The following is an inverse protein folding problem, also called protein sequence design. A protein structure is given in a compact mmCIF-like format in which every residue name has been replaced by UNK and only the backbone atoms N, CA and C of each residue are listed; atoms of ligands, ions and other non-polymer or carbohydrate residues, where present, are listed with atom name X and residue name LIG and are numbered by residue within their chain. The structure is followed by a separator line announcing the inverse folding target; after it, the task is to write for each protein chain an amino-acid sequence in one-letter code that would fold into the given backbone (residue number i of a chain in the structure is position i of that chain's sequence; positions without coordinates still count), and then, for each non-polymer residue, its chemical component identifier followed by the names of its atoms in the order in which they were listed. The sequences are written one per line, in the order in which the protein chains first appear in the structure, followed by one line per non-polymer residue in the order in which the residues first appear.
data_IF_109117555456
#
_entry.id   IF_109117555456
#
_cell.length_a   1.000
_cell.length_b   1.000
_cell.length_c   1.000
_cell.angle_alpha   90.00
_cell.angle_beta   90.00
_cell.angle_gamma   90.00
#
_symmetry.space_group_name_H-M   'P 1'
#
loop_
_entity.id
_entity.type
_entity.pdbx_description
1 polymer ?
#
# COMPACT_ATOMS: atom_id res chain seq x y z
N UNK A 1 -5.32 -24.39 -1.71
CA UNK A 1 -6.37 -23.49 -1.76
C UNK A 1 -6.17 -22.61 -2.75
N UNK A 2 -7.65 -22.58 -3.50
CA UNK A 2 -7.44 -21.88 -5.00
C UNK A 2 -8.02 -20.24 -4.68
N UNK A 3 -7.20 -19.48 -5.18
CA UNK A 3 -7.53 -17.57 -5.20
C UNK A 3 -8.55 -17.50 -5.48
N UNK A 4 -9.24 -16.26 -4.50
CA UNK A 4 -10.16 -16.03 -5.23
C UNK A 4 -10.65 -15.23 -6.39
N UNK A 5 -11.55 -14.88 -6.94
CA UNK A 5 -11.64 -14.37 -7.90
C UNK A 5 -11.15 -12.31 -8.46
N UNK A 6 -11.20 -11.95 -7.09
CA UNK A 6 -10.98 -11.05 -7.33
C UNK A 6 -8.68 -10.45 -6.89
N UNK A 7 -8.44 -11.78 -6.38
CA UNK A 7 -6.73 -12.04 -6.25
C UNK A 7 -6.58 -11.75 -7.50
N UNK A 8 -7.28 -13.07 -8.45
CA UNK A 8 -7.03 -13.14 -10.38
C UNK A 8 -6.92 -12.03 -10.93
N UNK A 9 -8.52 -11.10 -10.75
CA UNK A 9 -8.38 -9.83 -11.24
C UNK A 9 -7.33 -8.71 -10.97
N UNK A 10 -6.69 -8.47 -10.17
CA UNK A 10 -5.83 -7.31 -9.26
C UNK A 10 -4.47 -7.63 -9.56
N UNK A 11 -4.26 -8.94 -9.85
CA UNK A 11 -2.91 -9.52 -10.75
C UNK A 11 -2.44 -9.17 -12.60
N UNK A 12 -3.77 -8.91 -12.44
CA UNK A 12 -3.79 -8.49 -14.22
C UNK A 12 -3.57 -7.02 -14.32
N UNK A 13 -4.20 -6.52 -13.05
CA UNK A 13 -3.52 -4.81 -13.20
C UNK A 13 -2.17 -4.65 -13.02
N UNK A 14 -2.08 -3.50 -14.33
CA UNK A 14 -0.75 -2.73 -14.23
C UNK A 14 0.47 -2.17 -12.98
N UNK A 15 1.39 -2.27 -12.68
CA UNK A 15 2.21 -1.19 -11.36
C UNK A 15 1.01 0.16 -11.75
N UNK A 16 1.03 0.81 -12.31
CA UNK A 16 0.72 2.12 -12.47
C UNK A 16 -1.17 1.91 -11.86
N UNK A 17 -1.73 0.93 -12.44
CA UNK A 17 -3.19 0.74 -11.97
C UNK A 17 -2.99 0.83 -10.59
N UNK A 18 -2.25 0.13 -10.08
CA UNK A 18 -2.10 -0.02 -8.73
C UNK A 18 -1.77 0.74 -7.77
N UNK A 19 -0.77 1.67 -8.14
CA UNK A 19 0.08 2.52 -7.79
C UNK A 19 -1.19 3.87 -7.84
N UNK A 20 -2.41 4.08 -8.87
CA UNK A 20 -2.77 4.90 -8.31
C UNK A 20 -4.50 4.36 -7.28
N UNK A 21 -4.56 3.45 -7.23
CA UNK A 21 -5.21 2.83 -6.18
C UNK A 21 -4.37 3.31 -4.56
N UNK A 22 -3.50 3.32 -4.37
CA UNK A 22 -2.80 3.18 -3.08
C UNK A 22 -2.34 4.40 -2.90
N UNK A 23 -2.35 5.49 -4.02
CA UNK A 23 -2.54 6.80 -3.76
C UNK A 23 -3.91 7.51 -3.46
N UNK A 24 -4.77 7.06 -3.96
CA UNK A 24 -6.07 7.47 -3.41
C UNK A 24 -6.58 7.23 -1.77
N UNK A 25 -6.12 5.75 -1.80
CA UNK A 25 -6.34 5.26 -0.46
C UNK A 25 -5.30 6.55 0.77
N UNK A 26 -4.17 6.34 0.18
CA UNK A 26 -3.44 7.45 1.27
C UNK A 26 -4.01 8.88 1.70
N UNK A 27 -4.57 9.19 0.41
CA UNK A 27 -4.76 10.51 0.48
C UNK A 27 -6.43 10.38 1.24
N UNK A 28 -7.54 9.23 1.03
CA UNK A 28 -8.41 8.98 2.08
C UNK A 28 -8.04 8.91 3.36
N UNK A 29 -6.54 8.22 3.79
CA UNK A 29 -6.36 8.28 4.84
C UNK A 29 -5.94 9.12 6.22
N UNK A 30 -5.45 10.68 5.33
CA UNK A 30 -4.89 11.37 5.89
C UNK A 30 -6.35 12.80 6.02
N UNK A 31 -6.77 12.46 4.99
CA UNK A 31 -8.35 13.45 5.10
C UNK A 31 -9.30 13.04 5.89
N UNK A 32 -9.09 11.23 6.56
CA UNK A 32 -10.00 10.92 7.82
C UNK A 32 -9.21 10.57 8.64
N UNK A 33 -7.62 11.45 8.92
CA UNK A 33 -7.13 11.43 9.81
C UNK A 33 -7.27 11.36 11.42
N UNK A 34 -8.14 12.33 11.51
CA UNK A 34 -8.80 12.78 13.12
C UNK A 34 -9.88 11.55 13.10
N UNK A 35 -10.63 11.21 12.60
CA UNK A 35 -11.12 9.98 13.14
C UNK A 35 -10.56 9.00 13.00
N UNK A 36 -9.67 8.43 12.47
CA UNK A 36 -9.32 7.53 12.35
C UNK A 36 -8.36 7.13 13.39
N UNK A 37 -7.53 8.52 14.23
CA UNK A 37 -6.95 8.34 15.36
C UNK A 37 -7.69 8.13 16.42
N UNK A 38 -9.14 9.10 16.55
CA UNK A 38 -10.49 8.73 17.80
C UNK A 38 -10.50 7.02 17.67
N UNK A 39 -10.60 6.30 16.75
CA UNK A 39 -11.10 5.14 16.55
C UNK A 39 -9.58 3.97 17.42
N UNK A 40 -8.42 4.39 16.84
CA UNK A 40 -6.99 4.07 16.95
C UNK A 40 -7.29 4.03 18.68
N UNK A 41 -7.11 5.22 19.24
CA UNK A 41 -7.28 5.70 20.20
C UNK A 41 -8.29 4.76 21.21
N UNK A 42 -9.20 4.79 21.07
CA UNK A 42 -10.50 4.26 21.84
C UNK A 42 -10.25 2.60 21.53
N UNK A 43 -9.30 1.68 21.03
CA UNK A 43 -9.47 0.49 21.01
C UNK A 43 -7.87 -0.12 21.02
N UNK A 44 -6.70 0.73 21.07
CA UNK A 44 -5.67 0.50 21.93
C UNK A 44 -5.25 1.34 23.33
N UNK A 45 -6.09 2.37 23.78
CA UNK A 45 -5.91 2.73 24.40
C UNK A 45 -4.44 3.78 24.82
N UNK A 46 -4.01 4.13 23.71
CA UNK A 46 -2.59 4.78 23.38
C UNK A 46 -3.35 6.50 23.34
N UNK A 47 -2.15 7.61 24.07
CA UNK A 47 -2.93 8.60 23.63
C UNK A 47 -3.03 9.33 22.36
N UNK A 48 -3.80 10.29 22.03
CA UNK A 48 -4.43 10.53 20.86
C UNK A 48 -3.39 11.13 20.11
N UNK A 49 -2.31 12.10 20.53
CA UNK A 49 -1.01 12.19 19.54
C UNK A 49 -0.38 11.54 19.15
N UNK A 50 -0.02 10.22 19.71
CA UNK A 50 0.54 8.90 19.44
C UNK A 50 -0.58 8.24 18.36
N UNK A 51 -1.45 8.65 18.15
CA UNK A 51 -2.40 7.86 17.42
C UNK A 51 -2.36 8.34 16.02
N UNK A 52 -2.43 9.51 16.05
CA UNK A 52 -2.08 10.63 14.99
C UNK A 52 -1.42 10.42 14.11
N UNK A 53 0.32 10.09 15.29
CA UNK A 53 1.27 10.24 14.13
C UNK A 53 1.26 8.90 13.57
N UNK A 54 0.86 7.65 13.92
CA UNK A 54 0.83 6.25 13.29
C UNK A 54 -0.49 6.60 12.12
N UNK A 55 -1.68 6.87 12.05
CA UNK A 55 -2.23 7.32 11.01
C UNK A 55 -1.67 8.31 9.87
N UNK A 56 -0.70 8.98 10.49
CA UNK A 56 0.22 9.78 9.19
C UNK A 56 1.51 8.66 8.72
N UNK A 57 1.81 7.90 9.84
CA UNK A 57 2.96 6.93 8.96
C UNK A 57 2.27 6.12 8.56
N UNK A 58 1.23 5.90 8.32
CA UNK A 58 0.12 4.96 7.38
C UNK A 58 0.06 5.34 6.58
N UNK A 59 -0.36 6.60 6.13
CA UNK A 59 -0.69 7.01 4.58
C UNK A 59 1.12 7.50 3.95
N UNK A 60 1.62 7.44 5.00
CA UNK A 60 2.99 8.11 4.26
C UNK A 60 3.60 6.49 3.79
N UNK A 61 3.66 5.44 4.17
CA UNK A 61 3.92 4.00 3.62
C UNK A 61 2.85 4.08 2.58
N UNK A 62 1.62 4.11 2.40
CA UNK A 62 1.14 3.97 1.53
C UNK A 62 1.53 4.60 0.18
N UNK A 63 1.57 6.12 0.46
CA UNK A 63 2.20 6.58 -1.02
C UNK A 63 3.19 6.26 -1.04
N UNK A 64 4.53 5.69 -0.78
CA UNK A 64 5.64 5.26 -0.66
C UNK A 64 5.35 3.82 -1.48
N UNK A 65 4.74 3.33 -1.13
CA UNK A 65 4.05 2.03 -1.88
C UNK A 65 3.43 1.86 -3.11
N UNK A 66 2.60 3.45 -3.57
CA UNK A 66 2.08 3.64 -4.76
C UNK A 66 2.73 3.70 -5.84
N UNK A 67 4.62 4.54 -5.36
CA UNK A 67 5.44 4.83 -6.13
C UNK A 67 6.19 3.20 -6.33
N UNK A 68 6.21 2.50 -5.65
CA UNK A 68 7.06 1.26 -5.74
C UNK A 68 6.42 0.75 -6.85
N UNK A 69 4.90 0.20 -6.92
CA UNK A 69 4.01 -0.18 -7.61
C UNK A 69 4.70 -0.27 -9.23
N UNK A 70 5.18 1.12 -9.21
CA UNK A 70 5.80 1.53 -11.04
C UNK A 70 6.98 0.67 -10.72
N UNK A 71 7.69 0.12 -9.99
CA UNK A 71 9.26 -0.04 -10.03
C UNK A 71 9.26 -1.38 -9.68
N UNK A 72 8.35 -2.08 -10.04
CA UNK A 72 8.61 -4.13 -9.90
C UNK A 72 9.97 -3.92 -11.79
N UNK A 73 11.00 -3.98 -11.18
CA UNK A 73 12.05 -4.71 -12.05
C UNK A 73 11.76 -6.23 -12.12
N UNK A 74 11.96 -6.66 -13.61
CA UNK A 74 12.73 -7.93 -13.56
C UNK A 74 14.15 -7.97 -14.18
N UNK A 75 14.87 -9.27 -14.04
CA UNK A 75 15.88 -9.14 -14.58
C UNK A 75 15.95 -9.94 -15.81
N UNK A 76 16.75 -9.85 -16.59
CA UNK A 76 17.05 -10.84 -17.61
C UNK A 76 18.16 -11.19 -17.83
N UNK A 77 18.57 -12.53 -17.60
CA UNK A 77 19.42 -13.50 -17.31
C UNK A 77 19.62 -14.35 -18.59
N UNK A 78 21.01 -14.12 -19.36
CA UNK A 78 21.20 -14.52 -20.36
C UNK A 78 21.43 -16.36 -20.30
N UNK A 79 21.09 -17.08 -21.03
CA UNK A 79 20.94 -18.12 -21.58
C UNK A 79 22.57 -18.74 -21.49
N UNK A 80 23.23 -19.95 -20.65
CA UNK A 80 24.40 -20.72 -21.36
C UNK A 80 24.67 -20.63 -22.37
N UNK A 81 26.02 -20.35 -22.67
CA UNK A 81 26.36 -21.00 -24.24
C UNK A 81 27.25 -21.87 -23.73
N UNK A 82 27.05 -22.91 -24.75
CA UNK A 82 27.57 -23.89 -24.60
C UNK A 82 29.29 -24.03 -25.64
N UNK A 83 29.57 -24.81 -24.66
CA UNK A 83 31.54 -24.26 -25.14
C UNK A 83 31.81 -25.29 -26.65
#
# INVERSE_FOLDING_TARGET
MTPSPAVKDWREWSGRERGLVLREWAHMVESHREDLSVILCSEQGKPLHEARSEITQAANYLEWFAEEARRIYGDNLPAPRRN
#
